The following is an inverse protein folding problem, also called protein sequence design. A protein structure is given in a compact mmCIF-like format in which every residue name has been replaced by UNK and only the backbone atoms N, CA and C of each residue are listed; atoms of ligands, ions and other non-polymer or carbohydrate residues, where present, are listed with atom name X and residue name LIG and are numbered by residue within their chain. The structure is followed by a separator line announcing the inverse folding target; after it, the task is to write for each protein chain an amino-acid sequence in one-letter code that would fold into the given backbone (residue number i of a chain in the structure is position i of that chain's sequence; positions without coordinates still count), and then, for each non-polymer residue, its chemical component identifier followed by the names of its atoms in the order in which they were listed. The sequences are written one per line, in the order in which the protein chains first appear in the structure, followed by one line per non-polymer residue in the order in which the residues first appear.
data_IF_164793708041
#
_entry.id   IF_164793708041
#
_cell.length_a   1.000
_cell.length_b   1.000
_cell.length_c   1.000
_cell.angle_alpha   90.00
_cell.angle_beta   90.00
_cell.angle_gamma   90.00
#
_symmetry.space_group_name_H-M   'P 1'
#
loop_
_entity.id
_entity.type
_entity.pdbx_description
1 polymer ?
#
# COMPACT_ATOMS: atom_id res chain seq x y z
N UNK A 1 22.71 -14.03 -8.69
CA UNK A 1 21.42 -13.72 -7.80
C UNK A 1 20.27 -14.70 -7.98
N UNK A 2 19.85 -15.23 -6.65
CA UNK A 2 18.68 -16.26 -7.32
C UNK A 2 17.20 -15.12 -7.38
N UNK A 3 16.49 -16.05 -8.36
CA UNK A 3 15.54 -14.70 -8.64
C UNK A 3 14.21 -14.40 -7.36
N UNK A 4 14.42 -15.87 -6.67
CA UNK A 4 13.18 -15.88 -5.34
C UNK A 4 14.25 -15.00 -4.24
N UNK A 5 15.33 -14.76 -4.07
CA UNK A 5 16.35 -13.84 -3.30
C UNK A 5 16.03 -12.64 -3.73
N UNK A 6 15.49 -12.43 -5.26
CA UNK A 6 16.05 -11.00 -4.93
C UNK A 6 14.59 -10.50 -5.59
N UNK A 7 13.53 -11.24 -5.47
CA UNK A 7 11.93 -10.58 -4.87
C UNK A 7 11.47 -10.79 -3.67
N UNK A 8 12.51 -11.44 -2.69
CA UNK A 8 12.31 -11.04 -1.27
C UNK A 8 13.01 -9.50 -0.96
N UNK A 9 14.16 -9.48 -1.59
CA UNK A 9 15.07 -8.37 -1.58
C UNK A 9 14.15 -6.89 -1.96
N UNK A 10 13.35 -7.12 -3.06
CA UNK A 10 12.57 -6.19 -3.74
C UNK A 10 11.52 -5.69 -2.66
N UNK A 11 10.62 -6.61 -2.17
CA UNK A 11 9.75 -6.63 -1.14
C UNK A 11 10.29 -5.75 0.08
N UNK A 12 11.32 -6.25 0.30
CA UNK A 12 12.00 -5.63 1.79
C UNK A 12 12.36 -3.76 1.60
N UNK A 13 12.68 -3.68 0.27
CA UNK A 13 12.86 -2.36 0.07
C UNK A 13 11.93 -1.47 -0.43
N UNK A 14 10.94 -2.03 -0.29
CA UNK A 14 9.50 -1.28 -0.89
C UNK A 14 9.57 -1.08 -2.56
N UNK A 15 10.09 -1.83 -2.76
CA UNK A 15 10.06 -2.18 -4.51
C UNK A 15 8.83 -2.84 -4.73
N UNK A 16 8.48 -2.61 -6.14
CA UNK A 16 7.72 -3.19 -7.03
C UNK A 16 8.31 -3.94 -8.37
N UNK A 17 7.22 -5.05 -8.66
CA UNK A 17 7.50 -5.98 -9.77
C UNK A 17 6.54 -6.69 -10.19
N UNK A 18 6.61 -7.85 -11.35
CA UNK A 18 6.27 -8.47 -11.76
C UNK A 18 6.44 -9.73 -12.12
N UNK A 19 6.36 -11.11 -11.52
CA UNK A 19 7.07 -12.34 -12.01
C UNK A 19 5.80 -13.31 -13.14
N UNK A 20 6.78 -13.04 -14.12
CA UNK A 20 6.16 -14.18 -15.17
C UNK A 20 6.28 -15.38 -15.23
N UNK A 21 5.69 -16.36 -15.15
CA UNK A 21 5.45 -17.58 -14.92
C UNK A 21 5.20 -18.69 -16.40
N UNK A 22 5.60 -18.83 -17.37
CA UNK A 22 5.34 -20.21 -18.09
C UNK A 22 4.63 -21.30 -17.44
N UNK A 23 3.33 -21.44 -17.61
CA UNK A 23 2.60 -22.41 -16.71
C UNK A 23 1.94 -23.65 -17.48
N UNK A 24 1.97 -23.49 -19.10
CA UNK A 24 1.76 -24.71 -20.18
C UNK A 24 2.39 -24.26 -21.36
N UNK A 25 2.99 -25.58 -21.98
CA UNK A 25 3.74 -25.44 -23.02
C UNK A 25 2.94 -26.24 -24.12
N UNK A 26 2.69 -26.28 -25.45
CA UNK A 26 2.61 -27.11 -26.46
C UNK A 26 3.62 -27.11 -27.47
N UNK A 27 4.02 -28.00 -28.05
CA UNK A 27 4.59 -28.47 -29.47
C UNK A 27 6.09 -28.04 -29.12
N UNK A 28 6.34 -27.70 -30.29
CA UNK A 28 8.38 -26.94 -30.64
C UNK A 28 8.04 -25.65 -30.08
N UNK A 29 8.74 -25.18 -28.80
CA UNK A 29 9.38 -23.98 -28.13
C UNK A 29 10.65 -23.89 -27.74
N UNK A 30 10.98 -22.38 -27.64
CA UNK A 30 12.51 -22.28 -27.02
C UNK A 30 12.45 -22.60 -25.97
N UNK A 31 11.58 -22.26 -25.34
CA UNK A 31 11.23 -22.61 -23.27
C UNK A 31 10.81 -23.73 -22.44
N UNK A 32 11.08 -23.87 -21.64
CA UNK A 32 9.89 -24.98 -21.19
C UNK A 32 9.15 -24.56 -19.79
N UNK A 33 8.02 -25.29 -19.31
CA UNK A 33 7.44 -25.06 -17.94
C UNK A 33 8.33 -24.78 -17.07
N UNK A 34 7.51 -23.94 -16.29
CA UNK A 34 8.54 -23.21 -14.87
C UNK A 34 9.69 -22.27 -15.13
N UNK A 35 10.30 -22.18 -16.67
CA UNK A 35 10.65 -20.79 -16.75
C UNK A 35 10.25 -19.55 -16.23
N UNK A 36 11.19 -18.45 -15.81
CA UNK A 36 10.39 -17.13 -15.49
C UNK A 36 11.45 -16.04 -15.38
N UNK A 37 10.55 -14.99 -15.41
CA UNK A 37 11.21 -13.88 -15.82
C UNK A 37 10.75 -12.72 -14.88
N UNK A 38 11.27 -12.15 -13.90
CA UNK A 38 11.26 -10.91 -13.10
C UNK A 38 11.20 -9.77 -14.00
N UNK A 39 10.27 -8.84 -13.69
CA UNK A 39 10.48 -7.65 -14.56
C UNK A 39 10.32 -6.62 -13.11
N UNK A 40 11.47 -5.83 -12.74
CA UNK A 40 11.27 -4.83 -11.93
C UNK A 40 10.05 -3.26 -12.59
N UNK A 41 10.22 -2.55 -11.30
CA UNK A 41 9.74 -1.08 -11.73
C UNK A 41 10.54 -0.05 -12.39
N UNK A 42 11.30 -0.15 -12.22
CA UNK A 42 12.77 0.88 -13.30
C UNK A 42 12.97 -0.16 -14.94
N UNK A 43 12.31 -1.13 -14.99
CA UNK A 43 12.15 -1.94 -16.59
C UNK A 43 13.11 -2.92 -16.57
N UNK A 44 14.54 -2.83 -15.68
CA UNK A 44 14.66 -3.80 -15.68
C UNK A 44 14.57 -5.63 -15.59
N UNK A 45 14.99 -6.47 -15.88
CA UNK A 45 14.84 -7.72 -15.95
C UNK A 45 15.55 -8.76 -15.23
N UNK A 46 15.28 -10.05 -14.70
CA UNK A 46 16.07 -11.10 -14.00
C UNK A 46 15.36 -12.32 -14.90
N UNK A 47 16.12 -13.24 -15.62
CA UNK A 47 15.76 -14.61 -16.15
C UNK A 47 14.74 -14.09 -17.43
N UNK A 48 14.11 -15.46 -18.16
CA UNK A 48 13.57 -14.92 -19.48
C UNK A 48 12.40 -16.28 -19.48
N UNK A 49 11.76 -15.61 -20.72
CA UNK A 49 10.88 -16.75 -20.77
C UNK A 49 10.58 -17.09 -22.70
N UNK A 50 11.41 -17.21 -22.83
CA UNK A 50 11.92 -17.43 -24.41
C UNK A 50 12.29 -16.57 -25.36
N UNK A 51 12.60 -15.58 -24.87
CA UNK A 51 12.84 -14.30 -25.46
C UNK A 51 12.54 -13.44 -26.64
N UNK A 52 13.00 -12.51 -27.32
CA UNK A 52 11.54 -12.37 -29.39
C UNK A 52 10.74 -11.27 -28.02
N UNK A 53 9.68 -11.25 -29.20
CA UNK A 53 8.43 -10.53 -28.94
C UNK A 53 7.65 -10.99 -28.04
N UNK A 54 7.87 -12.37 -27.31
CA UNK A 54 6.87 -12.74 -26.32
C UNK A 54 7.34 -11.66 -25.31
N UNK A 55 8.35 -11.73 -24.76
CA UNK A 55 9.37 -10.65 -23.15
C UNK A 55 8.97 -9.38 -23.84
N UNK A 56 8.50 -8.84 -25.23
CA UNK A 56 7.97 -7.60 -24.76
C UNK A 56 6.84 -7.45 -24.07
N UNK A 57 5.81 -8.49 -24.64
CA UNK A 57 4.58 -8.30 -24.44
C UNK A 57 4.31 -8.64 -22.93
N UNK A 58 5.29 -9.45 -22.23
CA UNK A 58 5.51 -10.21 -21.45
C UNK A 58 5.97 -9.00 -20.26
N UNK A 59 7.08 -8.16 -21.01
CA UNK A 59 7.17 -6.70 -20.20
C UNK A 59 5.55 -5.55 -19.81
N UNK A 60 5.14 -5.57 -21.54
CA UNK A 60 4.12 -4.36 -21.15
C UNK A 60 3.05 -5.10 -20.41
N UNK A 61 2.89 -6.20 -20.03
CA UNK A 61 1.96 -6.75 -19.05
C UNK A 61 2.16 -6.62 -17.58
N UNK A 62 3.33 -7.04 -17.45
CA UNK A 62 3.89 -6.70 -16.14
C UNK A 62 3.90 -5.62 -15.56
N UNK A 63 4.17 -4.22 -16.61
CA UNK A 63 3.76 -2.91 -16.11
C UNK A 63 2.37 -2.45 -15.47
N UNK A 64 1.58 -3.40 -16.68
CA UNK A 64 -0.11 -2.96 -16.32
C UNK A 64 -0.42 -4.07 -15.13
N UNK A 65 0.25 -5.32 -15.00
CA UNK A 65 0.25 -6.05 -13.82
C UNK A 65 0.82 -5.45 -12.61
N UNK A 66 2.09 -4.30 -12.38
CA UNK A 66 1.97 -3.55 -11.64
C UNK A 66 1.47 -2.52 -11.40
N UNK A 67 0.34 -1.95 -12.36
CA UNK A 67 -0.40 -0.99 -12.18
C UNK A 67 -1.75 -0.98 -10.71
N UNK A 68 -2.49 -2.29 -12.18
CA UNK A 68 -3.71 -3.10 -11.24
C UNK A 68 -3.92 -4.19 -9.86
N UNK A 69 -2.35 -3.89 -9.67
CA UNK A 69 -1.87 -5.07 -8.30
C UNK A 69 -2.47 -6.82 -8.77
N UNK A 70 -3.70 -7.07 -9.96
CA UNK A 70 -4.35 -8.20 -10.06
C UNK A 70 -3.09 -8.81 -11.07
N UNK A 71 -3.27 -10.30 -11.54
CA UNK A 71 -2.72 -11.24 -11.98
C UNK A 71 -3.48 -11.04 -13.35
N UNK A 72 -2.32 -11.22 -14.63
CA UNK A 72 -3.13 -11.68 -16.02
C UNK A 72 -1.90 -12.75 -16.35
N UNK A 73 -2.72 -13.75 -17.16
CA UNK A 73 -2.56 -14.60 -17.98
C UNK A 73 -2.66 -14.22 -19.75
N UNK A 74 -1.40 -14.56 -19.78
CA UNK A 74 -0.73 -14.58 -21.46
C UNK A 74 -1.11 -16.17 -22.25
N UNK A 75 -1.62 -15.59 -23.64
CA UNK A 75 -1.59 -17.00 -24.37
C UNK A 75 -0.66 -16.93 -26.02
N UNK A 76 0.16 -17.21 -25.94
CA UNK A 76 1.16 -17.03 -27.49
C UNK A 76 1.29 -18.03 -28.14
N UNK A 77 0.42 -18.16 -29.47
CA UNK A 77 0.73 -19.45 -30.61
C UNK A 77 1.50 -18.79 -31.62
N UNK A 78 2.56 -19.60 -31.50
CA UNK A 78 3.69 -19.95 -32.10
C UNK A 78 3.78 -20.04 -33.59
N UNK A 79 3.09 -19.83 -34.30
CA UNK A 79 2.94 -20.65 -35.67
C UNK A 79 3.43 -19.66 -36.80
N UNK A 80 3.60 -20.28 -37.54
CA UNK A 80 4.71 -20.04 -38.86
C UNK A 80 4.24 -18.68 -40.09
N UNK A 81 2.79 -18.23 -39.75
CA UNK A 81 1.82 -17.71 -40.65
C UNK A 81 2.78 -16.33 -40.55
N UNK A 82 3.09 -15.47 -41.29
CA UNK A 82 3.74 -14.85 -41.39
C UNK A 82 3.23 -12.92 -41.10
N UNK A 83 2.56 -13.06 -40.08
CA UNK A 83 1.72 -11.88 -39.37
C UNK A 83 2.32 -11.19 -38.43
N UNK A 84 3.26 -12.42 -37.64
CA UNK A 84 4.48 -12.03 -36.35
C UNK A 84 5.70 -12.16 -36.87
N UNK A 85 6.69 -11.73 -37.31
CA UNK A 85 7.89 -11.73 -37.71
C UNK A 85 8.68 -12.02 -36.34
N UNK A 86 8.84 -12.86 -35.54
CA UNK A 86 8.87 -13.01 -34.14
C UNK A 86 10.41 -13.86 -34.37
N UNK A 87 11.18 -13.77 -35.35
CA UNK A 87 12.21 -14.76 -35.59
C UNK A 87 12.36 -16.02 -35.30
N UNK A 88 10.78 -16.80 -34.18
CA UNK A 88 11.40 -17.90 -33.97
C UNK A 88 10.61 -18.75 -34.92
N UNK A 89 11.35 -19.64 -35.54
CA UNK A 89 10.80 -20.74 -36.02
C UNK A 89 10.64 -21.95 -35.63
N UNK A 90 9.44 -21.49 -34.43
CA UNK A 90 8.60 -22.57 -33.54
C UNK A 90 7.45 -22.40 -33.80
N UNK A 91 6.73 -23.73 -33.61
CA UNK A 91 5.01 -24.16 -34.35
C UNK A 91 4.88 -24.40 -32.24
N UNK A 92 3.92 -24.07 -31.26
CA UNK A 92 2.99 -24.45 -30.85
C UNK A 92 2.55 -23.09 -29.90
N UNK A 93 2.10 -23.60 -28.83
CA UNK A 93 1.54 -22.66 -27.89
C UNK A 93 2.32 -22.40 -26.27
N UNK A 94 1.90 -21.32 -26.00
CA UNK A 94 2.94 -20.79 -24.55
C UNK A 94 1.51 -20.33 -23.93
N UNK A 95 1.73 -20.56 -22.76
CA UNK A 95 0.50 -19.86 -21.37
C UNK A 95 1.42 -19.45 -21.02
N UNK A 96 1.47 -18.04 -20.60
CA UNK A 96 2.39 -16.79 -18.81
C UNK A 96 1.18 -16.45 -17.97
N UNK A 97 1.43 -16.58 -17.20
CA UNK A 97 1.29 -16.54 -16.20
C UNK A 97 1.95 -14.92 -15.29
N UNK A 98 1.19 -14.00 -14.99
CA UNK A 98 1.76 -12.93 -14.54
C UNK A 98 1.66 -11.99 -13.50
N UNK A 99 2.10 -12.20 -12.31
CA UNK A 99 1.70 -11.76 -10.83
C UNK A 99 2.15 -10.69 -10.20
N UNK A 100 1.83 -9.90 -9.71
CA UNK A 100 2.33 -8.38 -9.77
C UNK A 100 3.39 -9.01 -7.92
N UNK A 101 4.48 -8.50 -8.34
CA UNK A 101 5.58 -8.62 -7.03
C UNK A 101 5.34 -7.21 -5.82
N UNK A 102 4.36 -7.19 -4.81
CA UNK A 102 4.26 -6.59 -4.09
C UNK A 102 4.96 -5.87 -2.71
N UNK A 103 5.01 -4.67 -2.51
CA UNK A 103 6.09 -4.60 -1.33
C UNK A 103 5.05 -4.79 0.03
N UNK A 104 6.12 -4.98 1.05
CA UNK A 104 5.18 -5.42 2.27
C UNK A 104 4.45 -4.43 2.91
N UNK A 105 3.26 -4.14 2.92
CA UNK A 105 2.49 -3.18 3.76
C UNK A 105 3.14 -2.92 4.85
N UNK A 106 3.01 -1.57 5.03
CA UNK A 106 3.64 -1.22 6.64
C UNK A 106 3.05 -0.16 7.28
N UNK A 107 2.65 -0.23 8.31
CA UNK A 107 1.88 0.62 9.36
C UNK A 107 2.53 1.21 10.15
N UNK A 108 2.54 2.39 9.68
CA UNK A 108 3.15 3.57 11.41
C UNK A 108 2.29 3.85 11.76
N UNK A 109 2.58 3.42 13.04
CA UNK A 109 1.78 4.44 14.44
C UNK A 109 2.47 5.38 14.86
N UNK A 110 1.44 6.91 14.88
CA UNK A 110 1.77 7.86 15.25
C UNK A 110 1.26 7.68 16.71
N UNK A 111 1.64 7.28 18.04
CA UNK A 111 1.72 7.27 18.97
C UNK A 111 1.14 5.70 19.60
N UNK A 112 2.04 5.35 20.94
CA UNK A 112 2.14 3.93 21.55
C UNK A 112 0.84 4.06 22.53
N UNK A 113 -0.32 4.30 22.77
CA UNK A 113 -1.26 4.07 23.53
C UNK A 113 -1.87 2.93 23.15
N UNK A 114 -3.11 2.50 24.25
CA UNK A 114 -3.49 0.91 24.22
C UNK A 114 -4.26 0.84 22.69
N UNK A 115 -5.02 1.79 22.14
CA UNK A 115 -5.32 1.10 20.60
C UNK A 115 -4.36 0.86 19.97
N UNK A 116 -3.02 1.68 20.07
CA UNK A 116 -2.06 1.03 19.15
C UNK A 116 -1.43 -0.11 19.42
N UNK A 117 -1.34 -0.32 20.27
CA UNK A 117 -0.79 -1.87 21.08
C UNK A 117 -1.41 -2.57 20.15
N UNK A 118 -3.37 -2.58 20.59
CA UNK A 118 -4.17 -3.76 20.03
C UNK A 118 -3.67 -3.85 18.98
N UNK A 119 -3.88 -2.35 17.83
CA UNK A 119 -3.55 -2.54 16.57
C UNK A 119 -2.48 -2.97 15.75
N UNK A 120 -1.37 -2.65 16.43
CA UNK A 120 -0.23 -3.34 16.21
C UNK A 120 -0.15 -5.04 16.35
N UNK A 121 -0.91 -5.52 17.02
CA UNK A 121 -1.01 -6.42 17.25
C UNK A 121 -2.19 -7.23 16.40
N UNK A 122 -3.26 -6.97 15.84
CA UNK A 122 -3.90 -7.48 14.80
C UNK A 122 -3.64 -6.97 13.12
N UNK A 123 -3.22 -5.98 13.16
CA UNK A 123 -2.54 -5.46 11.69
C UNK A 123 -1.45 -6.59 11.49
N UNK A 124 -0.49 -6.69 12.20
CA UNK A 124 0.60 -7.62 12.11
C UNK A 124 -0.05 -9.18 12.13
N UNK A 125 -1.01 -9.39 12.54
CA UNK A 125 -1.74 -10.73 12.10
C UNK A 125 -1.78 -10.98 11.05
N UNK A 126 -2.63 -9.68 10.52
CA UNK A 126 -2.74 -10.04 8.56
C UNK A 126 -1.69 -9.25 7.57
N UNK A 127 -0.78 -9.31 8.45
CA UNK A 127 0.59 -9.56 7.72
C UNK A 127 1.11 -8.20 7.00
N UNK A 128 0.70 -6.79 8.01
CA UNK A 128 1.76 -5.75 8.12
C UNK A 128 2.79 -6.04 8.58
N UNK A 129 3.70 -4.80 8.61
CA UNK A 129 4.92 -4.48 8.79
C UNK A 129 4.54 -3.54 9.86
N UNK A 130 5.12 -3.48 11.06
CA UNK A 130 5.29 -2.20 12.11
C UNK A 130 6.29 -1.22 12.13
N UNK A 131 5.87 0.08 12.41
CA UNK A 131 6.42 1.47 12.88
C UNK A 131 6.03 1.53 13.82
N UNK A 132 6.28 2.19 15.00
CA UNK A 132 5.69 2.93 15.87
C UNK A 132 6.20 4.29 16.32
N UNK A 133 5.97 5.36 17.10
CA UNK A 133 6.38 6.56 17.50
C UNK A 133 5.77 7.41 18.06
N UNK A 134 6.51 6.98 19.69
CA UNK A 134 6.01 8.19 20.61
C UNK A 134 6.77 8.88 21.52
N UNK A 135 6.34 10.09 21.58
CA UNK A 135 7.63 10.85 22.00
C UNK A 135 7.61 10.63 23.89
N UNK A 136 7.38 9.79 24.07
CA UNK A 136 7.16 8.75 25.56
C UNK A 136 8.11 7.41 25.20
N UNK A 137 9.45 7.42 25.97
CA UNK A 137 10.10 6.02 25.50
C UNK A 137 9.58 4.28 26.25
N UNK A 138 8.63 5.15 27.42
CA UNK A 138 7.56 3.85 28.22
C UNK A 138 6.33 3.18 27.16
N UNK A 139 6.25 4.30 25.89
CA UNK A 139 4.86 4.18 25.08
C UNK A 139 5.72 3.13 23.76
N UNK A 140 6.87 3.92 23.25
CA UNK A 140 7.93 3.66 21.91
C UNK A 140 8.81 2.34 23.03
N UNK A 141 8.81 1.13 22.78
CA UNK A 141 9.61 0.23 23.16
C UNK A 141 9.11 -1.01 22.61
N UNK A 142 10.41 -2.08 22.47
CA UNK A 142 10.44 -3.28 22.02
C UNK A 142 9.62 -3.98 23.06
N UNK A 143 9.10 -3.98 24.33
CA UNK A 143 8.47 -4.76 25.34
C UNK A 143 7.17 -4.20 25.05
N UNK A 144 6.65 -3.70 24.55
CA UNK A 144 5.39 -3.15 24.12
C UNK A 144 4.96 -3.78 23.02
N UNK A 145 6.15 -3.28 21.97
CA UNK A 145 5.76 -3.41 20.32
C UNK A 145 6.39 -4.41 19.83
N UNK A 146 6.90 -5.96 20.34
CA UNK A 146 7.76 -6.86 19.73
C UNK A 146 7.89 -7.32 18.26
N UNK A 147 6.65 -7.10 17.67
CA UNK A 147 6.40 -7.29 16.84
C UNK A 147 7.07 -5.88 15.63
N UNK A 148 7.50 -4.58 16.16
CA UNK A 148 7.68 -3.49 15.21
C UNK A 148 9.39 -3.67 15.02
N UNK A 149 9.54 -3.42 12.94
CA UNK A 149 10.46 -3.24 12.28
C UNK A 149 11.20 -1.79 12.59
N UNK A 150 10.68 -1.06 13.32
CA UNK A 150 11.43 0.13 13.92
C UNK A 150 10.31 1.15 14.61
N UNK A 151 10.96 1.67 15.57
CA UNK A 151 10.38 2.59 16.69
C UNK A 151 11.31 3.92 16.78
N UNK A 152 10.57 4.98 17.28
CA UNK A 152 10.99 6.00 17.03
C UNK A 152 10.54 6.35 18.49
N UNK A 153 11.44 7.58 19.03
CA UNK A 153 10.89 8.07 20.26
C UNK A 153 11.06 9.59 20.36
N UNK A 154 11.33 10.21 18.74
CA UNK A 154 10.93 11.32 18.08
C UNK A 154 9.55 11.58 17.03
N UNK A 155 8.99 12.31 16.93
CA UNK A 155 7.84 12.58 15.77
C UNK A 155 9.36 13.15 14.63
N UNK A 156 10.01 14.35 14.88
CA UNK A 156 10.50 14.38 14.18
C UNK A 156 12.17 13.60 13.57
N UNK A 157 12.39 12.90 13.85
CA UNK A 157 12.73 11.82 13.61
C UNK A 157 12.52 10.82 12.61
N UNK A 158 11.61 10.45 13.13
CA UNK A 158 9.98 9.79 12.27
C UNK A 158 10.50 10.31 10.90
N UNK A 159 9.78 11.95 10.96
CA UNK A 159 9.47 12.50 9.75
C UNK A 159 10.79 12.84 8.65
N UNK A 160 12.03 12.66 9.57
CA UNK A 160 13.41 12.64 8.34
C UNK A 160 13.61 11.49 7.78
N UNK A 161 13.30 10.53 8.68
CA UNK A 161 13.91 9.06 8.51
C UNK A 161 12.79 8.29 7.57
N UNK A 162 11.68 8.33 8.24
CA UNK A 162 10.57 7.80 6.65
C UNK A 162 10.34 8.56 5.13
N UNK A 163 10.16 7.52 4.81
CA UNK A 163 9.79 7.75 3.31
C UNK A 163 8.86 7.20 2.83
N UNK A 164 7.03 7.39 3.57
CA UNK A 164 6.46 6.33 3.01
C UNK A 164 5.97 6.56 1.79
N UNK A 165 5.40 5.81 1.06
CA UNK A 165 5.17 5.80 -0.58
C UNK A 165 3.94 4.20 -0.44
N UNK A 166 3.93 3.72 -1.28
CA UNK A 166 2.22 3.16 -1.77
C UNK A 166 1.88 2.14 -1.50
N UNK A 167 2.78 1.56 -0.43
CA UNK A 167 2.82 0.42 0.11
C UNK A 167 2.66 1.02 1.58
N UNK A 168 2.90 2.16 2.54
CA UNK A 168 2.53 2.79 3.66
C UNK A 168 1.59 3.12 3.98
N UNK A 169 1.12 2.80 5.16
CA UNK A 169 -0.29 3.19 6.16
C UNK A 169 0.35 4.18 7.36
N UNK A 170 -0.24 5.04 7.29
CA UNK A 170 -0.35 6.52 8.21
C UNK A 170 -1.50 6.19 9.34
N UNK A 171 -1.01 5.90 10.68
CA UNK A 171 -2.02 6.05 11.58
C UNK A 171 -1.92 7.14 12.92
N UNK A 172 -2.46 7.79 12.74
CA UNK A 172 -2.78 9.28 13.49
C UNK A 172 -3.25 8.75 14.80
N UNK A 173 -2.84 8.21 16.25
CA UNK A 173 -3.41 8.03 17.47
C UNK A 173 -2.75 8.50 18.49
N UNK A 174 -2.01 9.76 18.20
CA UNK A 174 -1.31 10.71 19.30
C UNK A 174 -2.64 11.06 20.92
N UNK A 175 -1.82 11.47 21.65
CA UNK A 175 -2.35 11.82 22.96
C UNK A 175 -3.21 13.11 22.88
N UNK A 176 -2.73 14.41 22.02
CA UNK A 176 -3.39 15.39 21.80
C UNK A 176 -3.81 15.93 20.33
N UNK A 177 -4.42 17.14 20.56
CA UNK A 177 -4.26 17.72 19.03
C UNK A 177 -3.36 17.93 18.56
N UNK A 178 -2.39 18.80 19.07
CA UNK A 178 -1.21 19.20 18.67
C UNK A 178 -0.10 18.59 18.20
N UNK A 179 -0.29 17.12 18.49
CA UNK A 179 0.78 16.06 18.19
C UNK A 179 -0.29 15.43 16.76
N UNK A 180 -1.27 15.34 16.90
CA UNK A 180 -2.52 15.23 15.55
C UNK A 180 -2.33 15.89 14.54
N UNK A 181 -2.32 17.20 14.84
CA UNK A 181 -2.00 18.70 13.42
C UNK A 181 -0.60 18.02 13.22
N UNK A 182 0.12 17.95 13.92
CA UNK A 182 1.79 17.75 13.55
C UNK A 182 1.98 16.96 12.53
N UNK A 183 1.89 15.51 12.99
CA UNK A 183 1.23 14.86 11.84
C UNK A 183 0.73 14.48 10.98
N UNK A 184 -0.32 14.96 10.89
CA UNK A 184 -1.71 14.97 10.03
C UNK A 184 -0.80 16.15 8.42
N UNK A 185 -0.20 17.32 9.00
CA UNK A 185 0.14 18.40 8.30
C UNK A 185 1.43 17.26 7.61
N UNK A 186 2.28 16.67 8.18
CA UNK A 186 3.35 15.80 7.21
C UNK A 186 2.52 14.50 6.92
N UNK A 187 2.03 13.56 6.98
CA UNK A 187 1.35 12.93 6.91
C UNK A 187 0.61 12.79 5.04
N UNK A 188 -0.22 14.19 5.08
CA UNK A 188 -1.27 14.84 3.86
C UNK A 188 -0.10 14.86 2.71
N UNK A 189 1.29 15.12 2.59
CA UNK A 189 2.14 15.21 1.83
C UNK A 189 2.69 14.41 1.55
N UNK A 190 2.64 12.96 1.98
CA UNK A 190 3.48 12.00 1.93
C UNK A 190 2.92 10.98 0.51
N UNK A 191 3.31 10.17 0.17
CA UNK A 191 2.67 9.20 -0.70
C UNK A 191 2.18 7.99 -0.22
N UNK A 192 1.81 8.11 0.89
CA UNK A 192 1.16 6.53 1.26
C UNK A 192 -0.03 6.68 1.15
N UNK A 193 -0.27 5.12 1.03
CA UNK A 193 -1.90 4.48 0.59
C UNK A 193 -2.64 4.86 1.23
N UNK A 194 -2.43 4.83 2.76
CA UNK A 194 -3.78 5.28 3.22
C UNK A 194 -2.89 6.68 4.94
N UNK A 195 -4.17 7.29 5.13
CA UNK A 195 -4.21 8.10 6.02
C UNK A 195 -4.74 7.89 6.86
N UNK A 196 -4.75 7.69 8.23
CA UNK A 196 -5.88 7.82 9.32
C UNK A 196 -6.02 8.34 10.13
N UNK A 197 -6.87 8.90 10.86
CA UNK A 197 -6.55 9.89 12.44
C UNK A 197 -8.07 9.41 13.23
N UNK A 198 -7.11 9.46 14.26
CA UNK A 198 -8.63 8.92 15.28
C UNK A 198 -8.86 9.78 15.61
N UNK A 199 -10.27 9.96 15.98
CA UNK A 199 -10.93 11.23 17.07
C UNK A 199 -12.73 10.80 16.43
N UNK A 200 -13.37 12.01 17.23
CA UNK A 200 -15.07 12.14 17.12
C UNK A 200 -14.63 13.35 15.81
N UNK A 201 -15.96 13.41 15.38
CA UNK A 201 -15.78 14.13 14.13
C UNK A 201 -15.91 15.61 14.38
N UNK A 202 -16.00 16.46 15.42
CA UNK A 202 -15.94 17.37 16.18
C UNK A 202 -14.11 17.72 16.47
N UNK A 203 -13.51 16.27 16.75
CA UNK A 203 -11.87 16.78 16.87
C UNK A 203 -11.59 17.25 15.36
N UNK A 204 -11.79 15.95 14.44
CA UNK A 204 -11.74 16.27 13.20
C UNK A 204 -11.28 17.28 12.02
N UNK A 205 -12.64 17.80 12.57
CA UNK A 205 -13.17 19.50 11.99
C UNK A 205 -12.25 20.42 12.89
N UNK A 206 -11.65 20.08 14.17
CA UNK A 206 -11.26 21.72 14.61
C UNK A 206 -9.98 21.26 14.10
N UNK A 207 -9.16 20.35 13.83
CA UNK A 207 -7.45 19.69 13.29
C UNK A 207 -7.78 20.48 11.93
N UNK A 208 -8.61 20.03 10.80
CA UNK A 208 -8.67 20.90 9.41
C UNK A 208 -8.44 22.05 9.56
N UNK A 209 -9.67 22.89 10.27
CA UNK A 209 -9.96 24.56 10.32
C UNK A 209 -8.56 24.97 10.97
N UNK A 210 -7.91 24.51 11.80
CA UNK A 210 -6.66 24.96 12.29
C UNK A 210 -5.73 24.48 11.07
N UNK A 211 -5.30 23.83 10.26
CA UNK A 211 -4.19 23.52 9.48
C UNK A 211 -4.76 24.27 8.07
N UNK A 212 -5.80 24.57 7.76
CA UNK A 212 -6.35 25.45 6.52
C UNK A 212 -5.78 27.00 6.82
N UNK A 213 -6.02 27.35 8.46
CA UNK A 213 -5.42 28.64 8.74
C UNK A 213 -3.43 28.91 8.91
N UNK A 214 -2.99 27.39 8.83
CA UNK A 214 -1.42 27.58 8.25
C UNK A 214 -1.14 27.32 6.65
N UNK A 215 -2.20 27.04 6.08
CA UNK A 215 -1.98 27.25 4.60
C UNK A 215 -2.21 25.97 3.67
N UNK A 216 -3.35 25.02 4.82
CA UNK A 216 -2.86 24.03 4.02
C UNK A 216 -4.77 23.58 3.20
N UNK A 217 -4.32 23.39 1.78
CA UNK A 217 -5.32 23.27 0.98
C UNK A 217 -6.64 22.31 1.79
N UNK A 218 -7.98 22.26 1.44
CA UNK A 218 -9.13 21.50 1.69
C UNK A 218 -8.84 19.82 1.46
N UNK A 219 -8.42 20.36 -0.01
CA UNK A 219 -8.40 19.09 -0.98
C UNK A 219 -7.14 17.99 -0.33
N UNK A 220 -6.32 18.75 0.40
CA UNK A 220 -5.46 17.69 0.84
C UNK A 220 -5.96 17.01 2.13
N UNK A 221 -7.24 16.78 2.21
CA UNK A 221 -7.64 16.30 3.34
C UNK A 221 -8.77 15.17 3.32
N UNK A 222 -9.07 15.49 1.48
CA UNK A 222 -9.84 14.63 1.08
C UNK A 222 -9.13 12.90 1.11
N UNK A 223 -7.89 13.08 1.28
CA UNK A 223 -7.33 11.36 0.97
C UNK A 223 -7.54 10.43 2.74
N UNK A 224 -8.10 11.73 3.79
CA UNK A 224 -7.79 11.42 4.92
C UNK A 224 -8.66 10.45 5.55
N UNK A 225 -8.80 9.31 6.13
CA UNK A 225 -9.74 8.46 6.64
C UNK A 225 -10.22 9.26 8.19
N UNK A 226 -10.67 9.98 8.49
CA UNK A 226 -11.27 10.36 10.07
C UNK A 226 -12.54 10.74 9.66
N UNK A 227 -13.41 10.47 11.03
CA UNK A 227 -12.93 9.40 11.76
C UNK A 227 -12.57 7.93 11.03
N UNK A 228 -11.43 7.44 11.09
CA UNK A 228 -10.74 6.17 10.69
C UNK A 228 -11.44 5.14 11.50
N UNK A 229 -11.26 4.10 10.80
CA UNK A 229 -12.13 2.71 10.86
C UNK A 229 -13.65 2.25 10.64
N UNK A 230 -14.07 1.39 10.10
CA UNK A 230 -15.40 1.60 10.07
C UNK A 230 -16.26 1.28 10.94
N UNK A 231 -17.78 1.66 11.11
CA UNK A 231 -18.86 2.11 11.97
C UNK A 231 -19.15 0.78 12.19
N UNK A 232 -18.49 -0.26 13.41
CA UNK A 232 -19.53 -1.27 14.02
C UNK A 232 -20.20 -1.18 15.49
N UNK A 233 -20.04 0.37 15.54
CA UNK A 233 -20.01 0.14 17.27
C UNK A 233 -19.04 0.13 17.95
N UNK A 234 -18.13 0.08 17.88
CA UNK A 234 -16.36 -0.47 18.80
C UNK A 234 -16.36 0.58 19.77
N UNK A 235 -16.41 0.09 21.00
CA UNK A 235 -15.87 0.66 22.24
C UNK A 235 -14.52 0.57 23.24
N UNK A 236 -14.02 -0.75 23.09
CA UNK A 236 -12.95 -0.90 23.70
C UNK A 236 -11.77 -0.85 22.89
N UNK A 237 -10.37 -0.82 23.16
CA UNK A 237 -9.36 -0.70 22.35
C UNK A 237 -8.87 -1.61 21.21
N UNK A 238 -9.72 -2.93 21.88
CA UNK A 238 -9.47 -4.11 20.59
C UNK A 238 -10.70 -4.04 19.53
N UNK A 239 -11.54 -3.71 20.23
CA UNK A 239 -12.66 -3.57 18.96
C UNK A 239 -12.65 -2.70 18.15
N UNK A 240 -11.90 -0.76 18.12
CA UNK A 240 -11.65 0.07 17.51
C UNK A 240 -10.43 -0.31 16.70
N UNK A 241 -9.26 -1.05 17.09
CA UNK A 241 -8.49 -2.07 16.32
C UNK A 241 -8.63 -2.64 15.23
N UNK A 242 -9.70 -3.96 15.65
CA UNK A 242 -10.61 -4.32 14.49
C UNK A 242 -11.35 -3.93 13.50
N UNK A 243 -11.49 -2.49 13.92
CA UNK A 243 -12.58 -1.86 13.17
C UNK A 243 -11.09 -1.18 11.90
N UNK A 244 -10.65 -0.63 12.69
CA UNK A 244 -9.89 -0.28 11.30
C UNK A 244 -8.72 -1.05 11.27
N UNK A 245 -8.26 -2.27 11.32
CA UNK A 245 -7.84 -2.68 10.66
C UNK A 245 -8.83 -3.60 9.51
N UNK A 246 -9.82 -3.85 9.60
CA UNK A 246 -10.88 -3.67 8.64
C UNK A 246 -10.81 -3.09 7.65
N UNK A 247 -10.97 -1.75 7.66
CA UNK A 247 -10.67 -0.14 7.07
C UNK A 247 -9.45 -0.68 6.21
N UNK A 248 -7.75 -0.92 6.68
CA UNK A 248 -6.49 -0.69 5.81
C UNK A 248 -6.77 -1.91 5.69
N UNK A 249 -7.19 -3.49 5.29
CA UNK A 249 -7.62 -4.41 4.62
C UNK A 249 -8.62 -3.79 3.34
N UNK A 250 -9.49 -3.20 3.15
CA UNK A 250 -10.54 -2.72 2.48
C UNK A 250 -9.96 -2.19 1.66
N UNK A 251 -8.81 -1.20 2.21
CA UNK A 251 -8.02 -0.35 1.42
C UNK A 251 -6.35 -0.98 0.84
N UNK A 252 -6.59 -1.99 1.03
CA UNK A 252 -4.89 -2.61 0.80
C UNK A 252 -5.64 -3.56 -0.69
N UNK A 253 -7.04 -4.21 -0.38
CA UNK A 253 -7.39 -5.16 -1.30
C UNK A 253 -8.18 -3.70 -2.63
N UNK A 254 -7.99 -2.82 -2.38
CA UNK A 254 -8.98 -1.73 -3.47
C UNK A 254 -10.37 -2.45 -3.63
N UNK A 255 -10.88 -2.50 -2.51
CA UNK A 255 -12.72 -2.88 -2.26
C UNK A 255 -12.87 -1.53 -1.59
N UNK A 256 -13.94 -0.94 -2.53
CA UNK A 256 -15.25 -0.17 -2.27
C UNK A 256 -15.60 -0.53 -0.93
N UNK A 257 -15.86 -0.30 -0.13
CA UNK A 257 -16.30 -0.39 1.35
C UNK A 257 -17.58 0.62 1.34
N UNK A 258 -18.63 -0.04 1.07
CA UNK A 258 -19.67 1.07 1.45
C UNK A 258 -20.08 1.59 2.90
N UNK A 259 -19.23 1.02 3.73
CA UNK A 259 -18.90 1.47 4.97
C UNK A 259 -18.21 3.32 5.37
N UNK A 260 -17.29 3.38 3.65
CA UNK A 260 -16.32 4.86 3.92
C UNK A 260 -17.54 6.09 3.77
N UNK A 261 -17.74 6.28 4.99
CA UNK A 261 -18.38 8.10 4.79
C UNK A 261 -17.16 8.95 5.11
N UNK A 262 -16.10 9.38 3.94
CA UNK A 262 -15.37 9.94 4.29
C UNK A 262 -16.29 11.59 4.58
N UNK A 263 -15.59 12.16 5.97
CA UNK A 263 -16.01 13.52 6.04
C UNK A 263 -15.63 14.26 4.74
N UNK A 264 -16.43 14.54 3.90
CA UNK A 264 -16.20 15.76 2.96
C UNK A 264 -16.75 17.37 3.99
N UNK A 265 -15.43 18.21 4.11
CA UNK A 265 -15.48 19.31 4.22
C UNK A 265 -17.05 20.05 3.29
N UNK A 266 -18.32 20.03 4.18
CA UNK A 266 -19.22 20.74 3.30
C UNK A 266 -19.18 21.67 3.01
N UNK A 267 -18.78 22.22 1.79
CA UNK A 267 -18.50 23.57 1.36
C UNK A 267 -19.83 24.71 2.11
N UNK A 268 -19.61 25.69 2.65
CA UNK A 268 -19.68 26.41 3.28
C UNK A 268 -21.24 26.80 2.87
N UNK A 269 -22.21 26.58 3.30
CA UNK A 269 -23.75 27.04 2.25
C UNK A 269 -23.48 28.53 2.87
N UNK A 270 -23.90 29.40 1.86
CA UNK A 270 -24.05 30.79 2.65
C UNK A 270 -25.33 30.99 3.44
N UNK A 271 -24.87 31.25 4.76
CA UNK A 271 -25.99 31.79 5.20
C UNK A 271 -27.25 32.99 4.55
N UNK A 272 -28.03 32.01 4.13
CA UNK A 272 -28.98 33.31 3.69
C UNK A 272 -29.32 34.30 4.87
N UNK A 273 -29.02 35.58 5.08
CA UNK A 273 -29.28 36.13 5.85
C UNK A 273 -31.37 36.76 5.78
N UNK A 274 -31.55 35.94 6.42
CA UNK A 274 -33.11 36.38 6.83
C UNK A 274 -33.15 37.39 6.82
N UNK A 275 -33.91 38.36 6.84
CA UNK A 275 -34.59 39.96 6.94
C UNK A 275 -35.93 39.58 7.54
#
# INVERSE_FOLDING_TARGET
MDLFEEIVRMRRAGQRGALATIVHTDGSIPSFESSRMLVREDGSSLGTVGGGCVEADVWAAAREVMQREGPRKLVFHLNNEASYDNGLICGGTVEIFVEPILPQPVLYLFGGGHVSTALAKAAHAVGFGIGVTDDRETFANPQRFPMAQEIFTSYRDAFEKLNPGSSSYLVIVTRGHKEDMRVLAWAVRTRARYVGMIGSKRKVMSVYKALEKEGYAPEEFERVFAPMGLDIGALSPEEIAVSIVAELVAVRRNTESTAHKKLKLAAASPVEAKQ
#
